data_IF_968179326145
#
_entry.id   IF_968179326145
#
_cell.length_a   1.000
_cell.length_b   1.000
_cell.length_c   1.000
_cell.angle_alpha   90.00
_cell.angle_beta   90.00
_cell.angle_gamma   90.00
#
_symmetry.space_group_name_H-M   'P 1'
#
loop_
_entity.id
_entity.type
_entity.pdbx_description
1 polymer ?
#
# COMPACT_ATOMS: atom_id res chain seq x y z
N UNK A 1 -0.54 46.93 -33.21
CA UNK A 1 -0.42 46.18 -32.31
C UNK A 1 0.83 45.40 -33.10
N UNK A 2 1.89 45.22 -32.39
CA UNK A 2 3.09 45.02 -32.65
C UNK A 2 3.25 43.64 -31.15
N UNK A 3 2.15 42.71 -31.37
CA UNK A 3 3.05 41.19 -30.38
C UNK A 3 4.19 41.29 -30.14
N UNK A 4 4.78 41.33 -29.13
CA UNK A 4 6.30 41.19 -28.78
C UNK A 4 6.34 39.68 -28.74
N UNK A 5 7.14 38.54 -29.89
CA UNK A 5 7.40 37.54 -28.84
C UNK A 5 8.18 37.02 -28.12
N UNK A 6 8.22 36.66 -26.85
CA UNK A 6 8.75 36.50 -25.64
C UNK A 6 10.24 36.67 -26.44
N UNK A 7 11.43 37.24 -25.19
CA UNK A 7 12.24 36.79 -25.68
C UNK A 7 12.93 35.39 -25.20
N UNK A 8 14.32 34.80 -25.81
CA UNK A 8 14.48 33.57 -25.51
C UNK A 8 14.47 33.18 -24.02
N UNK A 9 14.51 34.27 -22.83
CA UNK A 9 15.34 34.37 -21.95
C UNK A 9 13.85 34.41 -21.63
N UNK A 10 12.53 35.07 -21.94
CA UNK A 10 11.22 35.13 -21.01
C UNK A 10 11.00 33.82 -21.39
N UNK A 11 10.98 33.34 -22.37
CA UNK A 11 10.25 32.00 -23.01
C UNK A 11 10.77 30.87 -21.78
N UNK A 12 12.26 30.84 -21.46
CA UNK A 12 13.15 30.00 -20.59
C UNK A 12 12.09 30.04 -19.06
N UNK A 13 12.53 31.45 -18.71
CA UNK A 13 11.63 31.81 -17.05
C UNK A 13 10.49 31.48 -17.03
N UNK A 14 9.71 31.67 -18.32
CA UNK A 14 8.52 31.46 -18.13
C UNK A 14 8.31 29.78 -17.92
N UNK A 15 8.58 29.16 -18.49
CA UNK A 15 8.66 27.28 -18.26
C UNK A 15 9.23 27.11 -17.21
N UNK A 16 10.36 27.69 -16.71
CA UNK A 16 10.56 27.61 -15.17
C UNK A 16 9.66 27.57 -14.29
N UNK A 17 8.84 28.60 -14.69
CA UNK A 17 7.64 29.16 -13.51
C UNK A 17 6.70 28.48 -13.39
N UNK A 18 6.56 27.90 -14.97
CA UNK A 18 4.90 26.99 -14.77
C UNK A 18 5.55 25.35 -14.15
N UNK A 19 6.15 24.89 -14.89
CA UNK A 19 6.99 23.88 -13.90
C UNK A 19 6.77 23.60 -12.61
N UNK A 20 7.91 24.87 -12.38
CA UNK A 20 7.72 25.31 -10.65
C UNK A 20 6.20 24.95 -10.17
N UNK A 21 5.33 25.32 -10.92
CA UNK A 21 4.24 25.35 -10.61
C UNK A 21 3.10 24.23 -10.38
N UNK A 22 3.80 23.45 -11.23
CA UNK A 22 3.13 21.99 -11.57
C UNK A 22 3.59 21.41 -10.54
N UNK A 23 5.15 21.40 -10.24
CA UNK A 23 6.30 20.23 -8.93
C UNK A 23 5.30 20.78 -7.50
N UNK A 24 4.87 22.19 -7.22
CA UNK A 24 3.88 22.65 -6.23
C UNK A 24 2.32 22.07 -5.90
N UNK A 25 1.92 22.28 -6.61
CA UNK A 25 1.07 21.48 -7.31
C UNK A 25 0.67 19.85 -6.80
N UNK A 26 1.99 19.57 -7.19
CA UNK A 26 1.82 17.24 -7.37
C UNK A 26 2.29 17.45 -5.79
N UNK A 27 3.35 18.15 -4.89
CA UNK A 27 2.94 18.31 -3.63
C UNK A 27 1.29 18.44 -2.69
N UNK A 28 0.65 19.62 -3.34
CA UNK A 28 -0.55 20.13 -2.51
C UNK A 28 -1.36 18.48 -3.15
N UNK A 29 -1.51 17.91 -3.95
CA UNK A 29 -1.80 16.88 -4.10
C UNK A 29 -1.24 15.62 -3.44
N UNK A 30 -0.10 15.45 -3.19
CA UNK A 30 0.55 14.61 -2.02
C UNK A 30 -0.04 14.66 -0.90
N UNK A 31 -0.06 15.65 -0.64
CA UNK A 31 -0.70 16.34 0.98
C UNK A 31 -2.58 15.64 1.08
N UNK A 32 -3.32 16.08 0.10
CA UNK A 32 -4.58 15.76 -0.15
C UNK A 32 -4.08 14.15 -0.11
N UNK A 33 -3.39 13.18 -0.97
CA UNK A 33 -3.78 11.64 -1.26
C UNK A 33 -3.16 11.06 0.10
N UNK A 34 -2.27 11.32 0.94
CA UNK A 34 -1.53 11.21 2.24
C UNK A 34 -2.94 10.87 3.31
N UNK A 35 -4.07 11.87 2.89
CA UNK A 35 -5.54 12.02 3.82
C UNK A 35 -6.40 10.98 3.39
N UNK A 36 -6.92 10.98 2.03
CA UNK A 36 -7.63 9.96 1.35
C UNK A 36 -6.98 8.65 1.34
N UNK A 37 -5.92 8.48 1.13
CA UNK A 37 -5.45 6.61 1.20
C UNK A 37 -4.98 6.71 2.29
N UNK A 38 -4.49 7.23 3.75
CA UNK A 38 -4.83 6.49 5.09
C UNK A 38 -6.24 5.99 5.69
N UNK A 39 -6.65 7.15 4.92
CA UNK A 39 -8.46 6.65 5.40
C UNK A 39 -8.73 5.49 4.43
N UNK A 40 -8.48 5.13 3.46
CA UNK A 40 -9.09 3.90 2.92
C UNK A 40 -7.85 3.00 3.32
N UNK A 41 -6.76 2.76 3.32
CA UNK A 41 -6.21 1.78 4.25
C UNK A 41 -6.40 1.74 5.51
N UNK A 42 -6.46 2.25 6.08
CA UNK A 42 -7.03 2.03 7.81
C UNK A 42 -7.62 0.53 8.04
N UNK A 43 -8.42 0.31 6.97
CA UNK A 43 -9.26 -1.03 7.45
C UNK A 43 -8.52 -1.84 7.28
N UNK A 44 -7.24 -2.26 6.59
CA UNK A 44 -6.00 -3.16 6.35
C UNK A 44 -5.50 -3.34 8.02
N UNK A 45 -5.27 -2.84 8.78
CA UNK A 45 -4.55 -2.67 9.92
C UNK A 45 -5.82 -2.31 10.99
N UNK A 46 -6.99 -2.12 11.23
CA UNK A 46 -7.93 -1.87 12.04
C UNK A 46 -8.73 -2.39 12.51
N UNK A 47 -9.48 -3.05 11.34
CA UNK A 47 -10.74 -3.72 10.68
C UNK A 47 -10.96 -5.53 11.92
N UNK A 48 -9.51 -6.06 12.47
CA UNK A 48 -9.37 -7.15 12.99
C UNK A 48 -9.50 -7.07 14.45
N UNK A 49 -9.07 -5.56 14.96
CA UNK A 49 -9.07 -5.45 16.20
C UNK A 49 -10.29 -4.36 16.89
N UNK A 50 -11.06 -3.89 15.85
CA UNK A 50 -12.53 -3.57 15.96
C UNK A 50 -13.64 -4.48 15.67
N UNK A 51 -13.55 -5.44 15.00
CA UNK A 51 -14.61 -6.49 14.51
C UNK A 51 -14.44 -7.68 16.38
N UNK A 52 -13.19 -7.69 16.65
CA UNK A 52 -12.90 -8.16 17.44
C UNK A 52 -13.56 -7.74 18.97
N UNK A 53 -13.46 -6.52 18.86
CA UNK A 53 -13.87 -5.36 20.53
C UNK A 53 -12.58 -5.71 21.43
N UNK A 54 -11.21 -5.90 20.23
CA UNK A 54 -10.50 -6.23 21.32
C UNK A 54 -10.02 -5.00 22.17
N UNK A 55 -9.76 -3.77 22.11
CA UNK A 55 -9.99 -2.56 23.03
C UNK A 55 -10.75 -1.20 22.40
N UNK A 56 -10.90 -0.31 23.23
CA UNK A 56 -11.77 0.87 22.92
C UNK A 56 -10.88 1.21 21.53
N UNK A 57 -12.08 2.08 20.84
CA UNK A 57 -11.73 2.71 19.32
C UNK A 57 -10.54 3.37 19.30
N UNK A 58 -10.72 4.48 20.43
CA UNK A 58 -9.65 5.41 20.83
C UNK A 58 -8.32 4.97 21.21
N UNK A 59 -8.58 3.79 21.85
CA UNK A 59 -6.55 2.92 22.23
C UNK A 59 -6.46 1.88 20.75
N UNK A 60 -7.49 1.66 19.76
CA UNK A 60 -6.85 0.91 18.15
C UNK A 60 -6.15 2.00 17.82
N UNK A 61 -6.64 3.63 17.31
CA UNK A 61 -6.13 4.13 16.90
C UNK A 61 -5.41 4.40 17.10
N UNK A 62 -5.12 4.98 18.73
CA UNK A 62 -3.74 5.81 18.96
C UNK A 62 -2.45 4.05 18.41
N UNK A 63 -2.65 3.18 18.74
CA UNK A 63 -1.76 2.36 18.31
C UNK A 63 -1.40 2.08 17.03
N UNK A 64 -2.18 2.26 16.25
CA UNK A 64 -2.18 2.61 14.59
C UNK A 64 -1.69 3.35 14.59
N UNK A 65 -1.77 4.79 14.98
CA UNK A 65 -1.18 6.28 14.63
C UNK A 65 0.14 5.91 14.88
N UNK A 66 0.56 5.26 16.42
CA UNK A 66 1.67 5.20 16.50
C UNK A 66 2.65 4.04 15.79
N UNK A 67 2.01 3.08 15.11
CA UNK A 67 2.61 2.09 14.14
C UNK A 67 2.73 2.85 12.65
N UNK A 68 1.89 3.54 11.89
CA UNK A 68 1.90 4.46 11.32
C UNK A 68 3.22 5.27 10.98
N UNK A 69 3.47 6.19 12.71
CA UNK A 69 4.36 7.51 12.18
C UNK A 69 6.03 6.48 12.77
N UNK A 70 5.89 5.53 13.22
CA UNK A 70 6.91 4.38 12.92
C UNK A 70 7.31 4.55 11.62
N UNK A 71 6.29 3.72 10.94
CA UNK A 71 6.86 2.98 9.45
C UNK A 71 6.82 4.27 8.49
N UNK A 72 6.28 4.95 8.71
CA UNK A 72 6.47 5.98 7.43
C UNK A 72 7.93 6.97 7.75
N UNK A 73 8.56 7.12 9.04
CA UNK A 73 9.49 7.70 9.13
C UNK A 73 10.41 6.92 8.97
N UNK A 74 11.07 5.53 9.54
CA UNK A 74 11.82 4.70 9.15
C UNK A 74 11.86 3.75 7.96
N UNK A 75 10.99 4.01 6.92
CA UNK A 75 10.48 4.16 5.52
C UNK A 75 12.10 4.54 4.70
N UNK A 76 12.50 3.77 3.39
CA UNK A 76 13.40 3.90 3.29
C UNK A 76 12.84 4.99 1.66
N UNK A 77 11.93 4.96 1.60
CA UNK A 77 11.12 5.84 0.62
C UNK A 77 12.00 4.89 -0.91
N UNK A 78 11.62 3.73 -1.25
CA UNK A 78 12.18 3.45 -2.52
C UNK A 78 11.22 3.45 -3.64
N UNK A 79 11.04 4.68 -4.29
CA UNK A 79 10.27 5.12 -5.42
C UNK A 79 10.14 4.68 -6.60
N UNK A 80 10.76 3.30 -6.30
CA UNK A 80 10.95 2.74 -7.60
C UNK A 80 10.01 2.26 -9.05
N UNK A 81 9.02 2.03 -8.14
CA UNK A 81 7.33 1.77 -9.19
C UNK A 81 7.18 2.52 -10.25
N UNK A 82 7.12 4.57 -9.31
CA UNK A 82 6.91 5.81 -9.48
C UNK A 82 7.92 5.99 -10.46
N UNK A 83 9.04 5.83 -10.45
CA UNK A 83 10.16 5.98 -11.82
C UNK A 83 10.33 5.43 -12.61
N UNK A 84 10.46 4.20 -12.72
CA UNK A 84 11.11 3.44 -14.13
C UNK A 84 10.07 1.82 -13.72
N UNK A 85 9.17 1.76 -12.58
CA UNK A 85 8.70 0.47 -12.66
C UNK A 85 7.78 -0.13 -13.71
N UNK A 86 6.74 0.99 -14.61
CA UNK A 86 6.10 0.46 -15.22
C UNK A 86 6.00 1.15 -16.78
N UNK A 87 7.02 2.38 -16.66
CA UNK A 87 7.80 2.70 -17.84
C UNK A 87 8.79 3.23 -18.04
N UNK A 88 9.24 3.59 -19.37
CA UNK A 88 11.08 3.63 -19.45
C UNK A 88 11.19 4.83 -19.43
N UNK A 89 12.04 5.57 -18.67
CA UNK A 89 11.48 7.28 -18.14
C UNK A 89 12.53 7.24 -19.52
N UNK A 90 13.41 6.88 -20.16
CA UNK A 90 14.78 7.53 -21.11
C UNK A 90 14.25 7.10 -22.51
N UNK A 91 12.94 7.01 -22.63
CA UNK A 91 12.34 6.89 -23.47
C UNK A 91 11.01 8.52 -23.70
N UNK A 92 10.72 8.74 -22.54
CA UNK A 92 10.13 10.03 -22.24
C UNK A 92 11.11 11.37 -22.45
N UNK A 93 10.47 12.46 -22.82
CA UNK A 93 10.82 13.56 -22.43
C UNK A 93 10.26 14.14 -21.53
N UNK A 94 10.64 15.18 -20.07
CA UNK A 94 10.75 15.61 -19.03
C UNK A 94 9.33 16.07 -19.38
N UNK A 95 8.43 17.13 -20.25
CA UNK A 95 7.35 17.46 -20.43
C UNK A 95 6.18 16.74 -20.23
N UNK A 96 6.57 15.44 -20.98
CA UNK A 96 5.48 14.27 -21.19
C UNK A 96 5.76 13.54 -19.90
N UNK A 97 6.63 13.01 -19.13
CA UNK A 97 6.67 12.75 -17.83
C UNK A 97 5.70 13.57 -16.45
N UNK A 98 5.82 15.00 -16.85
CA UNK A 98 5.47 16.21 -15.85
C UNK A 98 3.39 16.01 -15.83
N UNK A 99 3.40 15.69 -17.17
CA UNK A 99 2.03 15.42 -17.43
C UNK A 99 1.34 13.84 -17.23
N UNK A 100 2.13 12.65 -17.13
CA UNK A 100 1.62 11.44 -16.38
C UNK A 100 1.76 12.26 -14.91
N UNK A 101 2.70 12.51 -14.33
CA UNK A 101 2.75 12.38 -13.40
C UNK A 101 1.32 12.86 -12.61
N UNK A 102 1.06 14.19 -13.09
CA UNK A 102 0.00 15.46 -12.90
C UNK A 102 -1.11 14.39 -13.10
N UNK A 103 -1.49 13.94 -14.13
CA UNK A 103 -2.73 12.80 -14.50
C UNK A 103 -3.44 12.16 -13.57
N UNK A 104 -1.70 11.26 -13.15
CA UNK A 104 -1.69 10.62 -12.23
C UNK A 104 -2.28 10.74 -11.02
N UNK A 105 -1.86 11.77 -10.07
CA UNK A 105 -1.96 12.69 -9.05
C UNK A 105 -3.25 12.70 -8.53
N UNK A 106 -3.62 13.41 -9.91
CA UNK A 106 -5.32 14.11 -10.21
C UNK A 106 -6.16 12.81 -9.80
N UNK A 107 -6.09 11.93 -10.14
CA UNK A 107 -6.79 10.64 -10.71
C UNK A 107 -6.81 9.57 -9.66
N UNK A 108 -5.68 9.56 -8.52
CA UNK A 108 -5.66 8.81 -7.88
C UNK A 108 -6.79 9.88 -6.41
N UNK A 109 -6.22 11.05 -6.25
CA UNK A 109 -7.02 11.47 -4.99
C UNK A 109 -8.32 11.78 -5.42
N UNK A 110 -8.70 11.99 -6.34
CA UNK A 110 -10.51 11.86 -7.06
C UNK A 110 -10.73 10.64 -6.95
N UNK A 111 -10.13 9.45 -6.94
CA UNK A 111 -10.79 8.02 -7.12
C UNK A 111 -11.02 7.45 -5.82
N UNK A 112 -9.81 7.84 -4.65
CA UNK A 112 -9.58 7.34 -3.18
C UNK A 112 -11.01 8.36 -2.57
N UNK A 113 -11.03 9.51 -2.92
CA UNK A 113 -12.36 10.38 -2.11
C UNK A 113 -13.57 9.73 -2.75
N UNK A 114 -13.57 9.02 -3.95
CA UNK A 114 -14.79 8.41 -4.29
C UNK A 114 -15.19 7.20 -3.21
N UNK A 115 -14.06 6.23 -3.05
CA UNK A 115 -14.29 5.08 -2.87
C UNK A 115 -14.47 5.33 -1.43
N UNK A 116 -13.38 5.96 -0.42
CA UNK A 116 -13.92 6.73 0.91
C UNK A 116 -15.13 6.87 1.20
N UNK A 117 -15.91 7.79 0.24
CA UNK A 117 -17.24 9.10 0.31
C UNK A 117 -18.64 7.35 0.24
N UNK A 118 -17.98 6.75 -0.95
CA UNK A 118 -19.04 5.46 -0.90
C UNK A 118 -18.42 4.13 0.47
N UNK A 119 -17.65 4.44 1.41
CA UNK A 119 -17.72 3.55 2.31
C UNK A 119 -16.64 2.51 1.45
N UNK A 120 -15.91 2.28 0.72
CA UNK A 120 -15.56 0.89 -0.09
C UNK A 120 -13.79 0.73 0.06
N UNK A 121 -13.55 0.02 0.71
CA UNK A 121 -12.00 -0.28 0.73
C UNK A 121 -11.61 -0.52 -0.81
N UNK A 122 -10.66 0.10 -0.83
CA UNK A 122 -9.40 -0.26 -2.38
C UNK A 122 -8.18 -0.65 -1.90
N UNK A 123 -7.22 -1.27 -3.53
CA UNK A 123 -5.54 -1.24 -3.17
C UNK A 123 -5.17 0.41 -3.87
N UNK A 124 -4.14 1.30 -2.71
CA UNK A 124 -3.87 2.53 -3.33
C UNK A 124 -2.80 1.82 -4.12
N UNK A 125 -1.82 1.06 -4.29
CA UNK A 125 -0.90 0.16 -4.65
C UNK A 125 -1.59 0.27 -6.40
N UNK A 126 -2.71 -0.57 -6.16
CA UNK A 126 -3.54 -1.04 -7.52
C UNK A 126 -3.55 0.19 -8.35
N UNK A 127 -4.53 0.86 -7.76
CA UNK A 127 -4.87 2.88 -8.25
C UNK A 127 -3.32 3.10 -9.02
N UNK A 128 -2.68 3.15 -8.41
CA UNK A 128 -1.41 3.96 -8.29
C UNK A 128 -0.65 3.39 -9.73
N UNK A 129 -0.77 1.60 -9.46
CA UNK A 129 0.13 1.07 -10.97
C UNK A 129 -0.79 1.24 -11.93
N UNK A 130 -2.12 1.19 -12.06
CA UNK A 130 -3.13 1.26 -12.85
C UNK A 130 -2.91 2.74 -13.27
N UNK A 131 -2.76 3.71 -12.88
CA UNK A 131 -2.96 5.16 -13.44
C UNK A 131 -1.83 5.39 -14.65
N UNK A 132 -0.53 5.06 -13.21
CA UNK A 132 0.41 4.89 -14.15
C UNK A 132 0.71 4.17 -15.47
N UNK A 133 0.10 3.44 -15.27
CA UNK A 133 -0.05 2.47 -16.90
C UNK A 133 -0.80 3.04 -17.87
N UNK A 134 -2.22 3.64 -17.38
CA UNK A 134 -2.79 4.07 -18.03
C UNK A 134 -2.72 5.82 -18.76
N UNK A 135 -1.69 6.46 -18.09
CA UNK A 135 -1.10 7.72 -18.39
C UNK A 135 -0.21 7.98 -19.43
N UNK A 136 0.71 6.43 -19.19
CA UNK A 136 1.82 5.82 -19.94
C UNK A 136 1.58 5.60 -21.25
N UNK A 137 0.57 4.72 -21.33
CA UNK A 137 -0.22 3.98 -22.46
C UNK A 137 -0.51 5.08 -23.34
N UNK A 138 -1.84 5.86 -22.72
CA UNK A 138 -1.97 7.09 -23.35
C UNK A 138 -1.18 7.39 -24.51
N UNK A 139 -0.52 8.18 -23.72
CA UNK A 139 0.71 8.77 -23.77
C UNK A 139 2.06 7.80 -24.82
N UNK A 140 1.96 6.45 -24.83
CA UNK A 140 2.63 5.79 -25.53
C UNK A 140 2.55 5.60 -27.14
N UNK A 141 0.68 5.63 -27.24
CA UNK A 141 -0.40 5.57 -28.07
C UNK A 141 -0.09 6.94 -28.90
N UNK A 142 -0.11 8.33 -28.49
CA UNK A 142 0.41 9.34 -28.92
C UNK A 142 1.43 9.31 -29.83
N UNK A 143 2.81 8.65 -29.51
CA UNK A 143 4.27 8.87 -29.70
C UNK A 143 4.19 7.66 -30.82
N UNK A 144 3.53 6.68 -30.78
CA UNK A 144 3.60 5.69 -31.93
C UNK A 144 2.34 5.86 -32.99
N UNK A 145 1.83 6.98 -32.77
CA UNK A 145 0.96 7.09 -33.91
C UNK A 145 1.72 8.37 -34.29
N UNK A 146 2.63 9.32 -34.09
CA UNK A 146 3.27 10.74 -34.44
C UNK A 146 4.88 9.51 -35.08
N UNK A 147 5.10 8.68 -34.45
CA UNK A 147 6.44 8.12 -35.26
C UNK A 147 6.47 7.84 -36.67
N UNK A 148 7.08 8.72 -37.49
CA UNK A 148 7.16 8.78 -39.12
C UNK A 148 7.90 7.23 -39.38
N UNK A 149 8.83 6.49 -38.73
CA UNK A 149 9.70 5.97 -39.51
C UNK A 149 9.00 4.48 -38.87
N UNK A 150 7.71 4.28 -37.66
CA UNK A 150 7.29 2.82 -37.98
C UNK A 150 7.94 2.13 -36.89
N UNK A 151 8.47 2.29 -36.34
CA UNK A 151 9.77 1.47 -35.27
C UNK A 151 9.74 1.53 -34.60
N UNK A 152 8.79 2.52 -33.42
CA UNK A 152 8.61 2.43 -31.71
C UNK A 152 7.16 2.26 -31.45
N UNK A 153 7.77 0.52 -30.58
CA UNK A 153 6.45 -0.56 -30.29
C UNK A 153 5.64 -0.09 -29.10
N UNK A 154 4.98 -0.48 -28.26
CA UNK A 154 4.62 -0.25 -26.53
C UNK A 154 6.22 -1.01 -26.16
N UNK A 155 6.26 -1.94 -26.31
CA UNK A 155 7.99 -2.92 -25.58
C UNK A 155 8.82 -1.43 -25.11
N UNK A 156 8.94 -0.65 -26.15
CA UNK A 156 9.97 0.48 -25.99
C UNK A 156 9.77 1.36 -25.38
N UNK A 157 8.42 1.78 -24.94
CA UNK A 157 8.19 3.04 -24.18
C UNK A 157 7.35 2.11 -22.51
N UNK A 158 6.80 1.20 -22.27
CA UNK A 158 6.49 0.27 -21.36
C UNK A 158 6.87 -1.15 -20.71
N UNK A 159 7.58 -0.78 -19.95
CA UNK A 159 7.80 -2.07 -19.25
C UNK A 159 6.54 -3.19 -19.02
N UNK A 160 6.74 -3.50 -20.37
CA UNK A 160 5.36 -4.57 -19.80
C UNK A 160 5.69 -5.73 -19.05
N UNK A 161 6.59 -6.95 -19.14
CA UNK A 161 7.31 -7.91 -18.67
C UNK A 161 7.04 -7.68 -17.10
N UNK A 162 7.48 -6.39 -16.46
CA UNK A 162 7.18 -5.65 -15.15
C UNK A 162 5.76 -5.45 -14.70
N UNK A 163 5.09 -4.90 -15.64
CA UNK A 163 4.02 -4.57 -15.54
C UNK A 163 2.76 -5.82 -15.20
N UNK A 164 3.07 -6.69 -16.48
CA UNK A 164 2.08 -8.28 -16.30
C UNK A 164 2.21 -8.55 -14.80
N UNK A 165 4.11 -8.79 -14.32
CA UNK A 165 4.50 -9.21 -13.15
C UNK A 165 3.84 -8.85 -12.06
N UNK A 166 3.74 -7.41 -11.96
CA UNK A 166 2.92 -6.80 -10.80
C UNK A 166 0.97 -6.99 -11.24
N UNK A 167 0.72 -6.78 -12.27
CA UNK A 167 -0.87 -7.58 -12.33
C UNK A 167 -1.10 -8.98 -11.77
N UNK A 168 -0.46 -9.77 -12.04
CA UNK A 168 -0.18 -11.34 -11.74
C UNK A 168 0.21 -11.53 -10.64
N UNK A 169 0.63 -10.39 -9.87
CA UNK A 169 1.12 -10.69 -8.43
C UNK A 169 0.26 -10.45 -7.80
N UNK A 170 -0.64 -9.04 -7.81
CA UNK A 170 -1.59 -8.66 -7.51
C UNK A 170 -3.25 -10.08 -7.24
N UNK A 171 -3.52 -10.35 -8.30
CA UNK A 171 -4.30 -11.58 -8.32
C UNK A 171 -4.07 -13.17 -7.80
N UNK A 172 -2.32 -13.25 -7.64
CA UNK A 172 -1.84 -14.13 -7.01
C UNK A 172 -1.83 -13.88 -5.58
N UNK A 173 -2.10 -12.77 -5.09
CA UNK A 173 -1.99 -12.48 -3.96
C UNK A 173 -3.56 -12.96 -3.11
N UNK A 174 -4.02 -12.27 -3.32
CA UNK A 174 -5.28 -12.44 -3.24
C UNK A 174 -5.95 -14.14 -3.20
N UNK A 175 -5.53 -14.79 -3.79
CA UNK A 175 -5.56 -16.29 -3.48
C UNK A 175 -4.64 -17.13 -2.75
N UNK A 176 -3.57 -16.60 -2.45
CA UNK A 176 -2.58 -16.67 -1.12
C UNK A 176 -2.96 -16.27 0.13
N UNK A 177 -3.67 -15.15 0.14
CA UNK A 177 -4.21 -14.33 1.28
C UNK A 177 -5.46 -15.60 1.97
N UNK A 178 -6.52 -15.84 0.79
CA UNK A 178 -7.41 -16.80 1.33
C UNK A 178 -6.54 -17.88 1.54
N UNK A 179 -6.43 -18.81 0.98
CA UNK A 179 -5.82 -20.02 1.02
C UNK A 179 -5.24 -20.27 2.42
N UNK A 180 -4.04 -19.23 2.86
CA UNK A 180 -3.32 -19.22 3.83
C UNK A 180 -4.32 -18.73 4.93
N UNK A 181 -5.20 -17.90 4.88
CA UNK A 181 -6.52 -17.28 6.14
C UNK A 181 -7.44 -18.24 6.47
N UNK A 182 -8.04 -18.86 5.79
CA UNK A 182 -8.67 -20.13 5.66
C UNK A 182 -8.29 -21.29 6.17
N UNK A 183 -7.03 -21.84 6.13
CA UNK A 183 -6.48 -22.68 6.80
C UNK A 183 -5.74 -22.12 9.01
N UNK A 184 -5.08 -20.92 8.25
CA UNK A 184 -4.74 -20.48 9.73
C UNK A 184 -6.29 -20.38 10.95
N UNK A 185 -7.42 -20.06 10.04
CA UNK A 185 -8.62 -19.76 11.10
C UNK A 185 -9.21 -21.64 11.38
N UNK A 186 -8.84 -22.39 10.41
CA UNK A 186 -9.50 -23.63 10.77
C UNK A 186 -8.70 -24.33 11.48
N UNK A 187 -7.50 -24.01 12.12
CA UNK A 187 -6.43 -25.01 12.48
C UNK A 187 -6.68 -24.08 13.57
N UNK A 188 -6.92 -22.54 14.14
CA UNK A 188 -7.49 -21.67 15.25
C UNK A 188 -8.54 -22.45 15.93
N UNK A 189 -9.67 -22.72 15.05
CA UNK A 189 -10.90 -23.31 15.37
C UNK A 189 -10.51 -24.68 16.13
N UNK A 190 -9.97 -25.66 15.38
CA UNK A 190 -9.39 -26.65 16.27
C UNK A 190 -8.53 -27.19 17.15
N UNK A 191 -7.72 -25.98 17.57
CA UNK A 191 -6.87 -25.45 18.87
C UNK A 191 -7.96 -25.53 19.78
N UNK A 192 -8.86 -23.93 19.96
CA UNK A 192 -9.51 -23.45 20.76
C UNK A 192 -10.97 -23.76 20.68
N UNK A 193 -11.84 -24.62 19.83
CA UNK A 193 -12.86 -24.53 19.73
C UNK A 193 -13.92 -23.47 20.43
N UNK A 194 -14.73 -23.86 20.36
CA UNK A 194 -16.62 -22.91 20.32
C UNK A 194 -16.27 -22.49 22.16
N UNK A 195 -15.69 -23.67 22.96
CA UNK A 195 -15.88 -23.45 24.58
C UNK A 195 -13.75 -23.93 24.94
N UNK A 196 -13.21 -22.75 24.14
CA UNK A 196 -11.92 -22.28 24.70
C UNK A 196 -11.35 -22.24 26.28
N UNK A 197 -12.55 -21.61 26.92
CA UNK A 197 -11.89 -21.19 28.31
C UNK A 197 -11.49 -22.32 28.78
N UNK A 198 -11.99 -23.68 28.85
CA UNK A 198 -11.17 -25.02 29.48
C UNK A 198 -9.79 -25.10 28.99
N UNK A 199 -9.18 -24.67 27.74
CA UNK A 199 -8.15 -25.25 27.53
C UNK A 199 -7.04 -23.62 27.03
N UNK A 200 -7.66 -22.73 27.23
CA UNK A 200 -6.56 -21.75 28.13
C UNK A 200 -5.22 -21.76 28.36
N UNK A 201 -5.90 -22.65 29.98
CA UNK A 201 -4.78 -22.55 30.53
C UNK A 201 -3.43 -23.34 29.34
N UNK A 202 -3.51 -24.28 28.87
CA UNK A 202 -2.39 -25.01 28.65
C UNK A 202 -2.06 -24.39 27.13
N UNK A 203 -2.79 -23.93 26.52
CA UNK A 203 -2.51 -23.70 25.11
C UNK A 203 -2.26 -21.92 24.66
N UNK A 204 -2.72 -21.17 25.57
CA UNK A 204 -2.60 -19.60 25.26
C UNK A 204 -1.16 -19.47 25.56
N UNK A 205 -0.18 -20.28 26.17
CA UNK A 205 1.16 -19.42 25.84
C UNK A 205 1.77 -20.03 24.55
N UNK A 206 1.17 -21.55 23.79
CA UNK A 206 1.88 -21.46 22.81
C UNK A 206 1.51 -20.81 22.00
N UNK A 207 0.20 -20.54 21.50
CA UNK A 207 -0.66 -19.56 20.75
C UNK A 207 -0.11 -18.23 20.48
N UNK A 208 0.05 -18.02 21.76
CA UNK A 208 0.66 -16.34 22.15
C UNK A 208 2.08 -16.44 21.38
N UNK A 209 2.66 -17.64 21.46
CA UNK A 209 4.12 -17.78 21.69
C UNK A 209 4.64 -17.57 19.90
N UNK A 210 3.91 -18.48 19.16
CA UNK A 210 3.57 -18.93 17.70
C UNK A 210 3.15 -17.16 17.04
N UNK A 211 2.16 -16.73 17.30
CA UNK A 211 1.58 -15.64 17.06
C UNK A 211 2.20 -14.39 17.17
N UNK A 212 2.78 -14.04 18.35
CA UNK A 212 3.72 -12.66 18.45
C UNK A 212 5.23 -13.11 17.92
N UNK A 213 5.74 -14.53 17.81
CA UNK A 213 7.13 -14.56 16.90
C UNK A 213 6.70 -14.19 15.55
N UNK A 214 5.46 -14.72 14.93
CA UNK A 214 5.36 -14.23 13.38
C UNK A 214 4.89 -13.31 12.81
N UNK A 215 4.54 -12.23 14.04
CA UNK A 215 4.35 -10.87 13.68
C UNK A 215 5.84 -10.34 14.15
N UNK A 216 6.28 -10.21 14.99
CA UNK A 216 8.03 -10.15 15.18
C UNK A 216 8.47 -10.09 14.22
N UNK A 217 9.02 -11.07 13.34
CA UNK A 217 9.04 -11.96 12.34
C UNK A 217 8.74 -11.20 10.70
N UNK A 218 7.79 -10.86 10.92
CA UNK A 218 7.26 -9.88 9.81
C UNK A 218 7.07 -8.76 10.02
N UNK A 219 7.33 -7.68 11.25
CA UNK A 219 7.99 -6.31 11.11
C UNK A 219 9.48 -6.37 11.14
N UNK A 220 10.43 -7.43 11.72
CA UNK A 220 11.81 -7.49 10.88
C UNK A 220 11.68 -7.16 10.00
N UNK A 221 11.20 -8.18 8.39
CA UNK A 221 11.40 -8.74 7.30
C UNK A 221 10.89 -7.72 6.27
N UNK A 222 9.06 -7.14 7.00
CA UNK A 222 8.65 -6.57 6.08
C UNK A 222 8.67 -4.42 6.36
N UNK A 223 8.07 -4.92 7.96
CA UNK A 223 8.45 -3.54 8.51
C UNK A 223 9.48 -2.56 8.62
N UNK A 224 10.46 -3.62 8.83
CA UNK A 224 11.97 -2.66 9.01
C UNK A 224 12.99 -3.20 7.45
N UNK A 225 12.51 -3.82 6.76
CA UNK A 225 13.56 -4.11 6.00
C UNK A 225 14.14 -2.88 4.65
N UNK A 226 13.16 -2.29 4.90
CA UNK A 226 14.15 -0.74 3.66
C UNK A 226 13.99 0.52 5.23
N UNK A 227 14.31 0.74 6.34
CA UNK A 227 14.62 1.41 7.16
C UNK A 227 16.06 1.60 6.97
N UNK A 228 16.05 2.98 7.21
CA UNK A 228 17.71 3.57 7.09
C UNK A 228 19.15 2.93 8.19
N UNK A 229 18.06 2.05 9.28
CA UNK A 229 19.02 1.46 9.89
C UNK A 229 19.30 0.06 9.50
N UNK A 230 19.00 -0.45 8.43
CA UNK A 230 18.67 -1.60 7.99
C UNK A 230 19.69 -1.85 6.79
N UNK A 231 21.09 -1.81 7.71
CA UNK A 231 22.56 -2.02 6.60
C UNK A 231 22.32 -3.56 6.08
N UNK A 232 22.97 -3.70 4.64
CA UNK A 232 23.46 -4.66 4.06
C UNK A 232 23.78 -5.81 5.03
N UNK A 233 24.50 -5.53 6.34
CA UNK A 233 24.93 -6.71 6.87
C UNK A 233 24.63 -7.06 7.73
N UNK A 234 22.98 -6.01 7.85
CA UNK A 234 21.80 -6.56 9.57
C UNK A 234 21.34 -7.64 8.59
N UNK A 235 20.98 -6.83 7.12
CA UNK A 235 19.69 -8.01 6.18
C UNK A 235 20.52 -9.63 6.46
N UNK A 236 21.73 -9.51 5.93
CA UNK A 236 22.27 -10.62 5.72
C UNK A 236 22.84 -11.60 7.12
N UNK A 237 22.80 -10.91 8.32
CA UNK A 237 23.16 -11.67 9.80
C UNK A 237 21.83 -11.74 10.06
N UNK A 238 20.63 -11.00 10.21
CA UNK A 238 18.98 -11.71 9.70
C UNK A 238 18.90 -13.01 9.32
N UNK A 239 19.60 -13.01 7.99
CA UNK A 239 18.47 -13.76 6.77
C UNK A 239 20.12 -15.35 7.63
N UNK A 240 20.51 -15.41 7.92
CA UNK A 240 21.37 -16.22 7.77
C UNK A 240 21.18 -17.04 9.80
N UNK A 241 20.86 -15.84 10.50
CA UNK A 241 20.56 -16.73 11.45
C UNK A 241 18.40 -16.79 12.20
N UNK A 242 18.20 -16.62 10.86
CA UNK A 242 16.76 -16.31 11.12
C UNK A 242 16.31 -17.57 12.01
N UNK A 243 16.84 -19.30 11.61
CA UNK A 243 16.41 -20.07 12.61
C UNK A 243 16.35 -19.98 13.95
N UNK A 244 17.57 -19.39 14.00
CA UNK A 244 17.92 -18.96 15.74
C UNK A 244 17.04 -17.80 16.29
N UNK A 245 16.75 -16.69 15.47
CA UNK A 245 16.04 -15.38 15.83
C UNK A 245 14.32 -15.83 16.17
N UNK A 246 13.87 -16.84 15.22
CA UNK A 246 12.61 -17.67 15.25
C UNK A 246 12.36 -18.45 16.50
N UNK A 247 13.25 -19.46 16.51
CA UNK A 247 13.27 -20.23 17.72
C UNK A 247 13.40 -19.42 19.07
N UNK A 248 14.16 -18.27 19.22
CA UNK A 248 14.59 -17.79 20.78
C UNK A 248 13.45 -17.03 20.76
N UNK A 249 12.79 -16.43 19.90
CA UNK A 249 11.54 -15.25 19.88
C UNK A 249 10.72 -15.99 20.57
N UNK A 250 10.10 -17.68 19.71
CA UNK A 250 8.93 -18.48 20.30
C UNK A 250 9.22 -18.49 21.64
N UNK A 251 10.38 -18.98 22.37
CA UNK A 251 10.54 -19.48 23.80
C UNK A 251 10.36 -18.40 24.30
N UNK A 252 10.82 -17.47 24.22
CA UNK A 252 10.53 -16.39 24.80
C UNK A 252 9.29 -15.51 25.07
N UNK A 253 8.60 -15.19 23.68
CA UNK A 253 7.28 -14.77 23.73
C UNK A 253 6.33 -16.54 24.20
N UNK A 254 6.53 -17.38 24.06
CA UNK A 254 5.84 -18.01 24.47
C UNK A 254 5.63 -18.27 26.36
N UNK A 255 6.85 -18.43 26.97
CA UNK A 255 7.12 -17.99 28.10
C UNK A 255 5.99 -16.75 28.55
N UNK A 256 6.31 -15.92 27.89
CA UNK A 256 5.60 -13.93 28.10
C UNK A 256 4.38 -14.28 28.09
N UNK A 257 4.19 -15.10 27.21
CA UNK A 257 2.24 -14.89 27.25
C UNK A 257 1.93 -15.64 28.02
N UNK A 258 2.42 -16.89 28.32
CA UNK A 258 1.97 -17.52 29.58
C UNK A 258 1.91 -16.53 30.58
N UNK A 259 2.88 -15.95 31.29
CA UNK A 259 3.05 -15.47 32.58
C UNK A 259 1.85 -13.90 32.65
N UNK A 260 1.75 -13.43 31.15
CA UNK A 260 0.63 -12.59 31.16
C UNK A 260 -1.04 -13.46 31.12
N UNK A 261 -0.94 -14.17 31.05
CA UNK A 261 -2.09 -15.12 31.06
C UNK A 261 -2.28 -15.43 33.07
N UNK A 262 -1.50 -16.04 33.71
CA UNK A 262 -1.25 -15.61 35.17
C UNK A 262 -1.66 -14.14 35.60
N UNK A 263 -1.03 -13.77 35.18
CA UNK A 263 -1.42 -12.01 35.61
C UNK A 263 -2.65 -11.58 35.15
N UNK A 264 -3.63 -12.67 34.48
CA UNK A 264 -4.97 -12.42 33.99
C UNK A 264 -5.31 -11.30 32.81
N UNK A 265 -4.52 -10.83 31.81
CA UNK A 265 -4.04 -10.38 31.15
C UNK A 265 -5.02 -11.25 29.98
N UNK A 266 -5.48 -10.47 29.26
CA UNK A 266 -5.88 -11.20 28.29
C UNK A 266 -5.32 -11.54 26.50
N UNK A 267 -4.58 -12.25 26.64
CA UNK A 267 -3.52 -12.59 25.57
C UNK A 267 -3.69 -12.53 24.03
N UNK A 268 -5.27 -12.68 23.72
CA UNK A 268 -5.87 -12.39 22.41
C UNK A 268 -5.73 -10.76 21.96
N UNK A 269 -6.18 -10.11 22.57
CA UNK A 269 -6.21 -8.80 23.00
C UNK A 269 -4.83 -8.30 22.70
N UNK A 270 -4.13 -8.70 23.62
CA UNK A 270 -2.44 -8.54 23.16
C UNK A 270 -1.93 -8.45 21.91
N UNK A 271 -2.06 -9.67 21.37
CA UNK A 271 -2.08 -10.55 19.87
C UNK A 271 -2.44 -9.18 19.25
N UNK A 272 -3.74 -9.38 19.17
CA UNK A 272 -4.40 -8.21 18.10
C UNK A 272 -3.98 -7.40 18.25
N UNK A 273 -3.62 -6.12 19.44
CA UNK A 273 -3.32 -4.93 19.55
C UNK A 273 -1.48 -4.99 18.76
N UNK A 274 -0.44 -5.87 18.93
CA UNK A 274 0.32 -5.90 18.67
C UNK A 274 0.24 -6.40 16.77
N UNK A 275 -0.67 -6.91 16.73
CA UNK A 275 -0.32 -7.13 15.23
C UNK A 275 -0.91 -5.67 14.49
N UNK A 276 -2.31 -4.60 15.06
CA UNK A 276 -2.49 -3.87 15.08
C UNK A 276 -1.25 -2.16 14.23
N UNK A 277 -0.63 -3.11 15.54
CA UNK A 277 0.57 -2.08 15.31
C UNK A 277 1.59 -2.27 14.23
N UNK A 278 1.77 -3.81 14.14
CA UNK A 278 2.37 -4.70 13.17
C UNK A 278 2.15 -4.28 11.85
N UNK A 279 1.20 -4.22 11.67
CA UNK A 279 0.35 -3.81 10.37
C UNK A 279 0.20 -2.72 9.84
N UNK A 280 -0.02 -1.84 10.56
CA UNK A 280 0.24 -0.67 10.28
C UNK A 280 1.38 0.26 10.17
N UNK A 281 2.14 -0.10 10.45
CA UNK A 281 3.96 0.02 10.32
C UNK A 281 4.11 -0.85 9.12
N UNK A 282 4.27 -1.52 9.08
CA UNK A 282 4.19 -2.41 8.11
C UNK A 282 3.46 -1.39 6.31
N UNK A 283 2.73 -1.04 6.81
CA UNK A 283 1.77 -0.41 5.43
C UNK A 283 2.50 1.04 5.42
N UNK A 284 2.42 1.34 6.45
CA UNK A 284 3.27 2.99 5.99
C UNK A 284 4.07 2.63 5.43
N UNK A 285 5.40 2.04 5.90
CA UNK A 285 6.82 1.80 5.80
C UNK A 285 6.47 1.22 4.18
N UNK A 286 5.56 0.63 3.64
CA UNK A 286 5.05 0.53 1.93
C UNK A 286 4.26 1.18 1.46
N UNK A 287 3.33 1.62 1.69
CA UNK A 287 2.26 2.24 0.99
C UNK A 287 2.78 3.24 1.05
N UNK A 288 3.55 4.44 1.65
CA UNK A 288 4.18 5.94 1.42
C UNK A 288 4.24 6.22 0.04
N UNK A 289 5.20 4.80 -0.29
CA UNK A 289 5.64 5.14 -1.85
C UNK A 289 4.05 5.78 -2.75
N UNK A 290 3.13 4.92 -2.78
CA UNK A 290 1.83 4.83 -3.36
C UNK A 290 1.25 6.47 -3.24
N UNK A 291 1.69 6.98 -2.17
CA UNK A 291 0.91 8.58 -1.80
C UNK A 291 2.22 9.90 -2.17
N UNK A 292 3.27 9.62 -2.14
CA UNK A 292 4.55 10.66 -2.22
C UNK A 292 5.35 10.43 -3.52
N UNK A 293 5.15 9.10 -3.74
CA UNK A 293 6.43 8.24 -4.70
C UNK A 293 6.56 9.24 -5.99
N UNK A 294 5.05 9.56 -6.73
CA UNK A 294 5.35 10.63 -8.04
C UNK A 294 4.93 11.86 -7.83
N UNK A 295 5.03 12.23 -6.87
CA UNK A 295 5.21 13.62 -6.28
C UNK A 295 6.70 13.63 -6.44
N UNK A 296 7.66 13.38 -5.47
CA UNK A 296 8.99 13.00 -5.65
C UNK A 296 9.60 12.87 -6.76
N UNK A 297 9.13 11.73 -7.59
CA UNK A 297 9.66 11.59 -9.45
C UNK A 297 9.34 12.31 -9.72
N UNK A 298 8.07 13.20 -9.65
CA UNK A 298 8.11 15.04 -10.52
C UNK A 298 8.76 15.84 -10.02
N UNK A 299 9.54 16.10 -8.68
CA UNK A 299 10.58 17.03 -8.43
C UNK A 299 11.96 16.12 -8.76
N UNK A 300 12.02 14.83 -8.64
CA UNK A 300 13.35 14.18 -9.25
C UNK A 300 13.75 15.03 -10.75
N UNK A 301 12.86 14.73 -11.33
CA UNK A 301 12.56 15.13 -12.68
C UNK A 301 13.19 16.83 -13.14
N UNK A 302 12.14 17.55 -12.62
CA UNK A 302 12.24 18.72 -12.24
C UNK A 302 13.37 19.22 -11.68
N UNK A 303 14.13 18.89 -11.03
CA UNK A 303 15.63 19.46 -10.51
C UNK A 303 16.57 18.63 -11.15
N UNK A 304 16.36 17.45 -11.82
CA UNK A 304 17.53 16.97 -13.15
C UNK A 304 17.31 18.38 -14.42
N UNK A 305 16.04 17.85 -14.86
CA UNK A 305 16.09 19.09 -15.94
C UNK A 305 15.99 20.52 -16.10
N UNK A 306 15.91 21.37 -14.46
CA UNK A 306 16.73 22.67 -14.21
C UNK A 306 18.20 22.39 -14.14
N UNK A 307 19.11 21.68 -13.87
CA UNK A 307 20.19 21.11 -13.84
C UNK A 307 21.16 20.91 -15.42
N UNK A 308 20.48 20.40 -15.66
CA UNK A 308 21.03 19.70 -17.07
C UNK A 308 20.45 19.90 -18.03
N UNK A 309 19.40 20.57 -18.23
CA UNK A 309 18.35 20.66 -19.25
C UNK A 309 18.89 21.68 -19.68
N UNK A 310 18.99 22.03 -20.97
CA UNK A 310 19.08 22.86 -22.40
C UNK A 310 18.08 24.37 -22.26
N UNK A 311 16.80 24.18 -21.39
CA UNK A 311 15.65 24.78 -21.17
C UNK A 311 14.77 24.22 -22.45
N UNK A 312 14.69 23.18 -22.98
CA UNK A 312 13.91 22.75 -23.96
C UNK A 312 13.50 21.57 -22.88
N UNK A 313 11.87 21.80 -22.69
CA UNK A 313 11.52 20.39 -21.98
C UNK A 313 11.43 19.13 -22.99
N UNK A 314 10.82 19.33 -24.01
CA UNK A 314 10.54 18.42 -25.03
C UNK A 314 11.80 17.90 -25.70
N UNK A 315 12.79 18.58 -25.75
CA UNK A 315 14.11 17.96 -26.11
C UNK A 315 15.28 17.28 -25.02
N UNK A 316 14.78 17.10 -23.78
CA UNK A 316 15.52 16.45 -22.45
C UNK A 316 14.65 15.10 -22.10
N UNK A 317 15.33 14.25 -22.34
CA UNK A 317 15.05 12.58 -21.75
C UNK A 317 15.60 12.03 -20.29
N UNK A 318 14.42 11.66 -19.78
CA UNK A 318 14.64 11.59 -18.17
C UNK A 318 15.24 10.16 -17.95
N UNK A 319 16.86 10.35 -18.46
CA UNK A 319 17.23 8.81 -17.99
C UNK A 319 17.49 9.39 -16.12
N UNK A 320 17.94 10.33 -15.74
CA UNK A 320 17.63 10.17 -14.10
C UNK A 320 16.99 9.61 -13.25
N UNK A 321 16.01 8.92 -13.68
CA UNK A 321 14.98 8.54 -13.13
C UNK A 321 15.25 7.16 -13.18
N UNK A 322 16.04 6.26 -13.90
CA UNK A 322 16.42 5.37 -13.69
C UNK A 322 17.77 4.66 -12.61
N UNK A 323 17.94 5.85 -12.53
CA UNK A 323 18.95 5.82 -11.31
C UNK A 323 18.07 5.47 -9.38
N UNK A 324 18.79 4.64 -8.33
CA UNK A 324 18.24 4.63 -6.94
C UNK A 324 18.00 6.45 -6.81
N UNK A 325 16.71 6.63 -6.25
CA UNK A 325 16.49 7.62 -5.45
C UNK A 325 16.34 7.04 -3.78
N UNK A 326 16.81 8.22 -3.12
CA UNK A 326 16.77 8.39 -1.20
C UNK A 326 15.52 9.43 -1.83
N UNK A 327 14.85 9.10 -0.33
CA UNK A 327 13.93 10.39 -0.08
C UNK A 327 13.97 11.05 1.15
N UNK A 328 14.60 12.31 1.50
CA UNK A 328 15.08 13.15 2.20
C UNK A 328 13.90 12.86 3.63
N UNK A 329 14.59 12.29 4.83
CA UNK A 329 13.95 12.29 5.80
C UNK A 329 13.29 13.20 6.42
N UNK A 330 13.26 14.20 5.81
CA UNK A 330 11.84 15.29 6.29
C UNK A 330 10.79 15.02 5.48
N UNK A 331 11.10 14.52 4.47
CA UNK A 331 9.13 14.25 3.51
C UNK A 331 8.87 13.03 4.07
N UNK A 332 9.59 12.08 4.42
CA UNK A 332 8.75 11.09 5.01
C UNK A 332 8.48 11.56 6.80
N UNK A 333 9.12 12.20 7.62
CA UNK A 333 8.48 12.32 8.54
C UNK A 333 7.50 13.17 8.27
N UNK A 334 7.09 14.42 7.45
CA UNK A 334 5.95 15.56 7.35
C UNK A 334 4.94 14.53 6.89
N UNK A 335 5.38 13.30 6.11
CA UNK A 335 3.88 12.82 5.47
C UNK A 335 3.55 11.54 6.40
N UNK A 336 4.70 10.91 7.76
CA UNK A 336 3.80 10.25 9.06
C UNK A 336 3.35 11.35 9.57
N UNK A 337 3.44 12.62 9.95
CA UNK A 337 2.57 13.42 10.62
C UNK A 337 1.09 13.49 10.24
N UNK A 338 1.21 13.47 8.96
CA UNK A 338 -0.06 14.08 7.98
C UNK A 338 -0.98 12.69 8.22
N UNK A 339 -0.56 11.55 7.53
CA UNK A 339 -1.16 10.47 7.29
C UNK A 339 -1.79 9.84 9.05
N UNK A 340 -0.84 10.84 10.40
CA UNK A 340 -1.08 10.06 11.67
C UNK A 340 -2.68 11.51 11.94
N UNK A 341 -2.33 12.60 11.77
CA UNK A 341 -3.65 13.48 11.66
C UNK A 341 -4.70 13.10 10.77
N UNK A 342 -4.48 12.56 9.48
CA UNK A 342 -6.12 12.17 8.75
C UNK A 342 -6.42 11.09 9.45
N UNK A 343 -5.31 9.82 9.62
CA UNK A 343 -6.21 8.86 10.48
C UNK A 343 -6.59 9.33 11.93
N UNK A 344 -6.25 10.21 12.69
CA UNK A 344 -7.03 10.60 13.88
C UNK A 344 -8.63 11.67 13.67
N UNK A 345 -8.83 12.25 12.32
CA UNK A 345 -9.32 12.98 12.32
C UNK A 345 -10.65 12.65 11.12
N UNK A 346 -10.25 11.74 10.35
CA UNK A 346 -11.15 11.02 8.95
C UNK A 346 -11.99 10.11 9.88
N UNK A 347 -13.54 10.98 9.74
CA UNK A 347 -14.69 10.21 9.51
C UNK A 347 -14.65 9.01 8.49
N UNK A 348 -14.13 9.65 7.47
CA UNK A 348 -14.21 8.68 6.00
C UNK A 348 -13.51 6.88 6.19
N UNK A 349 -12.25 7.23 7.11
CA UNK A 349 -11.92 6.45 7.59
C UNK A 349 -12.72 4.96 7.88
N UNK A 350 -13.33 5.43 9.34
CA UNK A 350 -14.42 5.16 10.23
C UNK A 350 -15.67 4.55 9.30
N UNK A 351 -15.78 5.27 8.18
CA UNK A 351 -16.77 3.97 7.30
C UNK A 351 -16.68 3.17 6.71
N UNK A 352 -15.07 3.37 6.12
CA UNK A 352 -14.65 2.50 5.20
C UNK A 352 -14.20 0.79 5.97
N UNK A 353 -13.92 1.34 7.49
CA UNK A 353 -13.54 0.04 8.77
C UNK A 353 -14.97 -0.37 8.97
N UNK A 354 -15.65 0.45 9.26
CA UNK A 354 -17.30 0.15 9.15
C UNK A 354 -17.79 -0.67 8.11
N UNK A 355 -17.71 -0.68 7.10
CA UNK A 355 -17.98 -1.36 5.99
C UNK A 355 -17.32 -2.65 6.00
N UNK A 356 -16.40 -2.76 5.81
CA UNK A 356 -15.30 -4.16 6.03
C UNK A 356 -15.86 -5.00 7.30
N UNK A 357 -16.15 -4.46 8.34
CA UNK A 357 -16.44 -4.94 9.67
C UNK A 357 -18.18 -5.82 9.43
N UNK A 358 -18.69 -4.91 9.02
CA UNK A 358 -20.46 -5.53 8.64
C UNK A 358 -20.46 -6.30 7.45
N UNK A 359 -18.95 -6.62 6.49
CA UNK A 359 -19.49 -7.35 5.55
C UNK A 359 -18.55 -8.98 6.11
N UNK A 360 -18.38 -8.87 7.20
CA UNK A 360 -17.56 -9.56 8.27
C UNK A 360 -18.68 -10.82 8.84
N UNK A 361 -19.74 -9.86 9.45
CA UNK A 361 -21.10 -10.64 9.76
C UNK A 361 -21.34 -11.94 9.25
N UNK A 362 -21.75 -12.81 10.72
CA UNK A 362 -22.62 -14.03 9.99
C UNK A 362 -24.20 -13.81 10.23
N UNK A 363 -24.68 -12.53 11.22
CA UNK A 363 -26.16 -12.41 11.54
C UNK A 363 -26.25 -11.87 10.48
N UNK A 364 -28.04 -12.56 10.22
CA UNK A 364 -28.98 -11.47 8.94
C UNK A 364 -29.18 -9.91 9.55
N UNK A 365 -29.01 -9.17 8.42
CA UNK A 365 -29.35 -7.61 8.67
C UNK A 365 -29.72 -7.10 7.14
N UNK A 366 -29.54 -5.85 6.75
CA UNK A 366 -29.72 -5.20 5.83
C UNK A 366 -27.96 -5.12 5.07
N UNK A 367 -28.11 -5.46 4.29
CA UNK A 367 -26.73 -4.87 3.11
C UNK A 367 -26.41 -3.96 3.04
N UNK A 368 -25.27 -3.23 2.85
CA UNK A 368 -24.96 -1.95 2.13
C UNK A 368 -24.79 -1.94 0.83
N UNK A 369 -24.60 -2.95 0.12
CA UNK A 369 -24.88 -2.77 -1.62
C UNK A 369 -25.21 -4.11 -1.50
N UNK A 370 -26.51 -3.35 -2.51
CA UNK A 370 -27.15 -4.61 -3.51
C UNK A 370 -26.47 -5.61 -4.40
N UNK A 371 -26.90 -6.86 -4.06
CA UNK A 371 -26.26 -7.83 -4.82
C UNK A 371 -26.62 -7.37 -6.42
N UNK A 372 -25.46 -7.47 -7.51
CA UNK A 372 -25.50 -7.59 -9.06
C UNK A 372 -26.24 -8.67 -9.23
N UNK A 373 -26.66 -8.47 -10.47
CA UNK A 373 -27.04 -9.89 -11.46
C UNK A 373 -25.92 -11.07 -11.88
N UNK A 374 -25.03 -10.33 -11.72
CA UNK A 374 -23.23 -11.11 -12.18
C UNK A 374 -23.17 -11.98 -10.79
N UNK A 375 -23.03 -10.88 -9.86
CA UNK A 375 -22.74 -11.31 -8.28
C UNK A 375 -24.01 -13.10 -8.39
N UNK A 376 -25.29 -12.62 -8.72
CA UNK A 376 -25.97 -13.75 -8.37
C UNK A 376 -25.39 -14.75 -9.16
N UNK A 377 -25.51 -14.72 -10.38
CA UNK A 377 -25.39 -15.88 -11.11
C UNK A 377 -24.41 -16.97 -10.41
N UNK A 378 -22.96 -15.82 -10.65
CA UNK A 378 -21.61 -16.80 -10.22
C UNK A 378 -22.18 -17.75 -8.74
N UNK A 379 -22.53 -16.79 -8.05
CA UNK A 379 -23.24 -17.64 -6.53
C UNK A 379 -23.79 -18.77 -6.99
N UNK A 380 -25.12 -18.51 -7.29
CA UNK A 380 -26.07 -19.67 -8.20
C UNK A 380 -25.29 -20.90 -8.74
N UNK A 381 -24.26 -20.49 -9.41
CA UNK A 381 -23.10 -21.43 -10.51
C UNK A 381 -22.50 -22.14 -9.47
N UNK A 382 -22.35 -21.34 -8.23
CA UNK A 382 -21.14 -22.12 -7.40
C UNK A 382 -21.92 -22.81 -6.79
N UNK A 383 -22.91 -22.66 -5.99
CA UNK A 383 -23.82 -23.46 -5.77
C UNK A 383 -24.08 -24.81 -6.01
N UNK A 384 -24.92 -24.85 -7.09
CA UNK A 384 -24.73 -25.75 -7.78
C UNK A 384 -23.76 -27.08 -8.23
N UNK A 385 -22.65 -26.16 -8.54
CA UNK A 385 -21.30 -26.66 -8.38
C UNK A 385 -21.11 -27.52 -7.11
N UNK A 386 -21.13 -26.91 -6.19
CA UNK A 386 -20.60 -27.28 -4.92
C UNK A 386 -22.08 -28.67 -4.12
N UNK A 387 -23.38 -28.57 -4.91
CA UNK A 387 -24.26 -29.75 -4.53
C UNK A 387 -23.88 -30.60 -5.11
N UNK A 388 -23.47 -30.44 -6.68
CA UNK A 388 -22.99 -31.71 -7.34
C UNK A 388 -22.01 -32.64 -6.70
N UNK A 389 -21.30 -31.86 -6.32
CA UNK A 389 -19.98 -32.37 -5.78
C UNK A 389 -20.29 -33.23 -4.13
N UNK A 390 -20.73 -32.58 -3.66
CA UNK A 390 -21.22 -33.10 -2.58
C UNK A 390 -22.26 -34.46 -2.90
N UNK A 391 -22.71 -34.70 -3.99
CA UNK A 391 -23.81 -35.74 -4.03
C UNK A 391 -22.88 -37.27 -4.89
N UNK A 392 -21.07 -36.49 -5.25
CA UNK A 392 -20.00 -37.98 -5.41
C UNK A 392 -19.36 -38.01 -4.58
N UNK A 393 -19.29 -37.36 -3.34
CA UNK A 393 -18.30 -37.33 -1.97
C UNK A 393 -18.95 -38.51 -1.45
N UNK A 394 -18.12 -39.37 -0.59
CA UNK A 394 -19.40 -40.39 0.19
C UNK A 394 -19.19 -39.92 1.57
N UNK A 395 -20.15 -40.29 2.16
CA UNK A 395 -20.81 -39.44 3.83
C UNK A 395 -19.12 -39.90 4.71
#
# INVERSE_FOLDING_TARGET
>A
SRTFAPNKIERQNYMETMFLGIVVFLFLLAIFDLVVGVSNDAVNFMNSAIGAKAASFKTIIAIAAFGIFIGATLSNGMMEIARHGIFRPEQFYFQELMCIFLAVMVTDVVLLDIFNSLGMPTSTTVSMVFELLGGTFVLALIKIAGDETGMLGFADLLNTEKALSVILGIFLSVAVAFFFGTLVQYLSRLLFTFNYTKKLKYTIGLFGGIAVTAIIYFMLIKGLKDSAFMTTENKHWIQENTLMLVSCSFVFFTILMQILHWCKINVFKVVVMLGTFALAMAFAGNDLVNFIGVPLAGFSAYTDFMANGNGEPMGYLMNSLNGPAKTPFLFLFLAGVIMVYALITSKKAQNVVKTSVDLSRQDEGDEMFGSSAVARSIVRSTMSASESIAKILPD
#
